data_IF_157251187050
#
_entry.id   IF_157251187050
#
_cell.length_a   1.000
_cell.length_b   1.000
_cell.length_c   1.000
_cell.angle_alpha   90.00
_cell.angle_beta   90.00
_cell.angle_gamma   90.00
#
_symmetry.space_group_name_H-M   'P 1'
#
loop_
_entity.id
_entity.type
_entity.pdbx_description
1 polymer ?
#
# COMPACT_ATOMS: atom_id res chain seq x y z
N UNK A 1 -34.17 25.47 36.10
CA UNK A 1 -34.04 24.36 35.50
C UNK A 1 -35.33 24.69 34.31
N UNK A 2 -34.84 24.78 32.96
CA UNK A 2 -35.38 25.13 31.65
C UNK A 2 -35.16 23.62 30.83
N UNK A 3 -36.52 23.15 30.30
CA UNK A 3 -36.48 21.93 29.28
C UNK A 3 -35.69 22.80 27.66
N UNK A 4 -35.14 21.89 27.44
CA UNK A 4 -34.94 22.27 25.83
C UNK A 4 -36.26 21.91 24.76
N UNK A 5 -36.74 22.98 24.33
CA UNK A 5 -37.36 22.49 22.92
C UNK A 5 -37.05 21.89 22.11
N UNK A 6 -37.23 20.43 21.47
CA UNK A 6 -37.15 20.25 19.89
C UNK A 6 -37.24 20.57 18.84
N UNK A 7 -36.33 21.35 17.79
CA UNK A 7 -37.12 21.31 16.80
C UNK A 7 -37.58 20.40 15.56
N UNK A 8 -38.76 20.92 15.15
CA UNK A 8 -39.54 20.09 14.28
C UNK A 8 -38.90 19.63 12.99
N UNK A 9 -38.79 18.23 12.92
CA UNK A 9 -38.36 17.61 11.80
C UNK A 9 -39.59 17.63 10.53
N UNK A 10 -39.16 18.50 9.22
CA UNK A 10 -39.55 18.89 7.96
C UNK A 10 -39.57 17.47 7.11
N UNK A 11 -40.52 16.82 7.27
CA UNK A 11 -40.56 15.75 6.39
C UNK A 11 -40.99 16.43 4.92
N UNK A 12 -39.64 16.08 3.91
CA UNK A 12 -40.02 16.62 2.68
C UNK A 12 -40.69 15.35 1.70
N UNK A 13 -41.76 15.34 1.05
CA UNK A 13 -42.15 14.54 0.19
C UNK A 13 -41.09 13.70 -0.59
N UNK A 14 -41.15 12.51 -0.83
CA UNK A 14 -40.17 11.99 -2.51
C UNK A 14 -41.61 12.29 -3.82
N UNK A 15 -40.12 12.78 -4.66
CA UNK A 15 -41.25 13.30 -5.85
C UNK A 15 -40.80 11.35 -6.27
N UNK A 16 -42.02 11.15 -6.65
CA UNK A 16 -41.91 9.91 -8.12
C UNK A 16 -41.75 10.57 -9.20
N UNK A 17 -40.77 10.30 -9.75
CA UNK A 17 -40.55 11.15 -11.30
C UNK A 17 -40.61 9.32 -11.71
N UNK A 18 -41.98 9.16 -12.80
CA UNK A 18 -41.74 8.25 -13.40
C UNK A 18 -41.52 8.43 -14.85
N UNK A 19 -39.89 7.53 -15.13
CA UNK A 19 -39.22 7.71 -16.24
C UNK A 19 -40.20 6.38 -17.33
N UNK A 20 -40.86 7.74 -18.40
CA UNK A 20 -41.23 6.88 -19.14
C UNK A 20 -40.73 6.05 -20.33
N UNK A 21 -40.36 4.67 -19.93
CA UNK A 21 -39.43 4.42 -21.37
C UNK A 21 -40.19 4.24 -22.19
N UNK A 22 -39.44 5.06 -23.38
CA UNK A 22 -40.04 4.91 -24.92
C UNK A 22 -39.60 3.42 -25.51
N UNK A 23 -40.26 2.75 -25.59
CA UNK A 23 -39.30 0.75 -25.98
C UNK A 23 -39.60 1.59 -27.98
N UNK A 24 -38.71 2.67 -28.90
CA UNK A 24 -38.42 1.96 -29.92
C UNK A 24 -38.25 0.82 -30.64
N UNK A 25 -39.05 0.33 -30.98
CA UNK A 25 -38.83 -0.90 -31.67
C UNK A 25 -38.50 -0.59 -33.14
N UNK A 26 -37.19 -0.37 -33.06
CA UNK A 26 -36.40 0.01 -34.67
C UNK A 26 -37.10 -1.42 -35.16
N UNK A 27 -37.57 -1.78 -36.25
CA UNK A 27 -37.62 -2.81 -36.83
C UNK A 27 -36.71 -3.09 -38.41
N UNK A 28 -35.33 -3.83 -37.97
CA UNK A 28 -34.42 -4.28 -38.16
C UNK A 28 -34.80 -5.26 -39.61
N UNK A 29 -34.43 -4.44 -40.84
CA UNK A 29 -35.18 -5.25 -42.09
C UNK A 29 -34.04 -6.72 -42.14
N UNK A 30 -34.50 -7.39 -42.85
CA UNK A 30 -34.06 -8.91 -43.28
C UNK A 30 -32.60 -8.62 -43.96
N UNK A 31 -31.77 -8.77 -43.38
CA UNK A 31 -30.23 -8.67 -43.89
C UNK A 31 -29.75 -10.31 -44.54
N UNK A 32 -30.49 -9.99 -46.15
CA UNK A 32 -29.91 -10.93 -46.89
C UNK A 32 -28.26 -10.67 -47.68
N UNK A 33 -27.56 -10.96 -46.52
CA UNK A 33 -25.85 -10.77 -46.49
C UNK A 33 -25.45 -12.67 -46.61
N UNK A 34 -25.12 -12.97 -48.26
CA UNK A 34 -24.06 -14.04 -47.64
C UNK A 34 -22.66 -13.88 -47.71
N UNK A 35 -21.82 -13.54 -46.62
CA UNK A 35 -21.03 -13.67 -45.97
C UNK A 35 -19.68 -14.34 -46.43
N UNK A 36 -19.39 -14.77 -47.52
CA UNK A 36 -18.85 -16.03 -48.00
C UNK A 36 -17.38 -14.71 -48.37
N UNK A 37 -17.01 -13.99 -47.35
CA UNK A 37 -15.64 -13.58 -46.76
C UNK A 37 -14.79 -15.11 -46.82
N UNK A 38 -13.47 -15.24 -46.80
CA UNK A 38 -12.88 -15.95 -46.43
C UNK A 38 -12.37 -15.75 -45.05
N UNK A 39 -12.21 -16.54 -44.21
CA UNK A 39 -11.87 -16.62 -42.80
C UNK A 39 -10.58 -15.83 -42.48
N UNK A 40 -10.75 -14.88 -41.45
CA UNK A 40 -9.47 -13.91 -41.69
C UNK A 40 -8.05 -15.11 -41.11
N UNK A 41 -7.02 -14.83 -41.82
CA UNK A 41 -5.63 -15.91 -41.50
C UNK A 41 -6.04 -15.88 -39.73
N UNK A 42 -6.23 -16.99 -39.52
CA UNK A 42 -5.84 -16.97 -38.04
C UNK A 42 -4.27 -16.56 -37.37
N UNK A 43 -5.03 -15.61 -36.48
CA UNK A 43 -3.21 -14.90 -35.76
C UNK A 43 -2.26 -15.96 -35.25
N UNK A 44 -1.42 -16.10 -35.91
CA UNK A 44 0.30 -16.86 -35.31
C UNK A 44 -0.30 -17.41 -33.88
N UNK A 45 -0.55 -18.35 -33.43
CA UNK A 45 -0.28 -19.26 -32.08
C UNK A 45 1.10 -18.33 -31.26
N UNK A 46 0.50 -17.68 -29.73
CA UNK A 46 1.04 -17.40 -29.52
C UNK A 46 1.91 -18.00 -28.68
N UNK A 47 3.33 -17.82 -28.82
CA UNK A 47 4.52 -19.34 -27.92
C UNK A 47 4.90 -18.38 -26.70
N UNK A 48 4.19 -19.06 -25.30
CA UNK A 48 5.34 -18.73 -23.86
C UNK A 48 6.64 -18.74 -23.92
N UNK A 49 7.50 -17.74 -23.48
CA UNK A 49 8.97 -17.98 -23.41
C UNK A 49 9.49 -19.10 -22.87
N UNK A 50 10.96 -19.36 -23.54
CA UNK A 50 11.20 -20.66 -22.31
C UNK A 50 11.61 -20.45 -21.17
N UNK A 51 10.63 -20.99 -19.53
CA UNK A 51 10.93 -20.43 -18.81
C UNK A 51 12.58 -20.66 -17.78
N UNK A 52 12.59 -20.18 -17.28
CA UNK A 52 14.19 -20.23 -16.48
C UNK A 52 14.28 -20.35 -15.27
N UNK A 53 12.69 -19.98 -14.89
CA UNK A 53 12.36 -20.80 -13.02
C UNK A 53 12.13 -19.40 -12.19
N UNK A 54 12.09 -19.17 -11.13
CA UNK A 54 11.57 -18.36 -10.23
C UNK A 54 13.17 -18.03 -9.76
N UNK A 55 14.42 -17.73 -9.74
CA UNK A 55 15.90 -17.34 -8.64
C UNK A 55 15.90 -16.40 -8.68
N UNK A 56 15.10 -15.15 -9.21
CA UNK A 56 15.34 -13.44 -8.99
C UNK A 56 15.10 -12.75 -10.11
N UNK A 57 15.82 -11.39 -10.37
CA UNK A 57 15.98 -10.71 -11.16
C UNK A 57 16.61 -11.34 -12.30
N UNK A 58 16.10 -10.95 -13.87
CA UNK A 58 16.49 -11.84 -14.87
C UNK A 58 16.06 -12.33 -15.08
N UNK A 59 15.43 -13.82 -14.49
CA UNK A 59 14.71 -14.99 -14.46
C UNK A 59 13.31 -14.61 -15.52
N UNK A 60 12.92 -15.90 -16.31
CA UNK A 60 11.76 -15.94 -16.98
C UNK A 60 10.74 -16.92 -15.90
N UNK A 61 9.95 -15.80 -15.69
CA UNK A 61 8.85 -16.60 -15.26
C UNK A 61 8.10 -18.10 -15.84
N UNK A 62 7.67 -19.08 -14.71
CA UNK A 62 6.87 -20.10 -15.80
C UNK A 62 5.77 -20.10 -15.99
N UNK A 63 4.93 -20.96 -17.10
CA UNK A 63 3.50 -20.09 -17.05
C UNK A 63 2.74 -20.67 -15.82
N UNK A 64 2.37 -19.79 -14.85
CA UNK A 64 1.95 -20.59 -13.39
C UNK A 64 0.56 -20.33 -13.94
N UNK A 65 -0.17 -20.92 -13.12
CA UNK A 65 -1.67 -21.27 -13.50
C UNK A 65 -2.31 -21.41 -12.13
N UNK A 66 -3.30 -20.25 -11.81
CA UNK A 66 -4.15 -21.02 -10.24
C UNK A 66 -5.77 -21.28 -11.26
N UNK A 67 -5.55 -22.52 -11.01
CA UNK A 67 -7.32 -23.08 -11.14
C UNK A 67 -8.43 -22.31 -10.70
N UNK A 68 -8.03 -21.86 -9.38
CA UNK A 68 -9.46 -20.98 -8.70
C UNK A 68 -8.54 -19.42 -8.27
N UNK A 69 -8.21 -18.36 -8.83
CA UNK A 69 -8.27 -17.34 -8.31
C UNK A 69 -9.52 -16.84 -8.38
N UNK A 70 -9.69 -15.14 -7.44
CA UNK A 70 -10.50 -14.18 -6.82
C UNK A 70 -9.82 -12.96 -8.20
N UNK A 71 -10.86 -12.51 -8.82
CA UNK A 71 -10.60 -11.65 -9.62
C UNK A 71 -11.28 -10.56 -8.49
N UNK A 72 -10.44 -9.34 -9.28
CA UNK A 72 -11.19 -7.76 -8.55
C UNK A 72 -13.28 -7.89 -8.49
N UNK A 73 -13.35 -7.65 -7.15
CA UNK A 73 -15.24 -7.53 -7.38
C UNK A 73 -15.38 -8.96 -6.93
N UNK A 74 -14.83 -9.59 -6.26
CA UNK A 74 -14.66 -11.23 -5.62
C UNK A 74 -15.13 -12.60 -6.78
N UNK A 75 -14.95 -11.80 -7.82
CA UNK A 75 -15.30 -13.46 -9.46
C UNK A 75 -14.50 -14.30 -8.96
N UNK A 76 -14.62 -15.81 -8.75
CA UNK A 76 -13.71 -16.97 -9.23
C UNK A 76 -13.63 -17.24 -10.39
N UNK A 77 -12.23 -17.37 -10.84
CA UNK A 77 -12.19 -17.46 -12.28
C UNK A 77 -10.66 -18.43 -12.68
N UNK A 78 -10.14 -18.53 -13.59
CA UNK A 78 -8.98 -19.03 -13.40
C UNK A 78 -7.82 -17.74 -14.26
N UNK A 79 -6.69 -17.86 -13.44
CA UNK A 79 -5.36 -16.83 -13.72
C UNK A 79 -4.54 -17.64 -14.31
N UNK A 80 -4.15 -17.56 -15.46
CA UNK A 80 -2.83 -18.13 -16.41
C UNK A 80 -1.83 -17.05 -16.55
N UNK A 81 -0.73 -17.19 -16.52
CA UNK A 81 0.46 -16.38 -16.42
C UNK A 81 0.70 -16.55 -18.76
N UNK A 82 0.49 -17.16 -19.23
CA UNK A 82 0.23 -17.76 -20.59
C UNK A 82 -0.90 -16.90 -20.84
N UNK A 83 -2.16 -16.98 -20.13
CA UNK A 83 -3.28 -15.78 -20.71
C UNK A 83 -2.63 -13.81 -20.68
N UNK A 84 -2.09 -13.99 -19.76
CA UNK A 84 -1.21 -12.67 -19.38
C UNK A 84 -0.16 -12.78 -20.57
N UNK A 85 0.48 -13.24 -20.88
CA UNK A 85 1.51 -13.24 -22.00
C UNK A 85 0.77 -13.03 -22.87
N UNK A 86 -0.01 -13.63 -23.26
CA UNK A 86 -0.61 -13.56 -24.52
C UNK A 86 -1.95 -12.69 -24.94
N UNK A 87 -1.93 -11.97 -23.66
CA UNK A 87 -2.57 -10.91 -24.13
C UNK A 87 -4.02 -11.05 -24.09
N UNK A 88 -4.73 -12.16 -24.03
CA UNK A 88 -5.95 -12.77 -23.70
C UNK A 88 -6.83 -12.05 -22.79
N UNK A 89 -7.90 -11.94 -23.40
CA UNK A 89 -8.91 -11.22 -22.99
C UNK A 89 -9.36 -11.93 -21.13
N UNK A 90 -9.18 -11.16 -19.99
CA UNK A 90 -8.93 -9.10 -19.52
C UNK A 90 -7.79 -8.76 -19.66
N UNK A 91 -6.71 -9.44 -20.14
CA UNK A 91 -5.30 -9.11 -20.13
C UNK A 91 -4.39 -8.22 -21.03
N UNK A 92 -5.41 -7.61 -22.36
CA UNK A 92 -5.19 -7.35 -23.24
C UNK A 92 -3.76 -6.05 -23.26
N UNK A 93 -3.94 -5.66 -21.91
CA UNK A 93 -2.83 -3.63 -21.98
C UNK A 93 -1.63 -4.37 -21.00
N UNK A 94 -1.92 -5.32 -20.32
CA UNK A 94 -1.51 -5.50 -19.06
C UNK A 94 0.26 -5.66 -19.52
N UNK A 95 1.04 -4.78 -18.89
CA UNK A 95 2.38 -4.67 -19.31
C UNK A 95 3.18 -4.90 -17.99
N UNK A 96 2.46 -5.10 -16.47
CA UNK A 96 3.68 -5.38 -15.82
C UNK A 96 2.83 -6.22 -14.59
N UNK A 97 3.46 -7.67 -14.30
CA UNK A 97 2.66 -8.26 -12.98
C UNK A 97 3.15 -8.23 -11.47
N UNK A 98 2.15 -7.64 -10.77
CA UNK A 98 3.23 -7.65 -9.09
C UNK A 98 2.80 -8.90 -7.97
N UNK A 99 3.61 -9.73 -7.96
CA UNK A 99 3.27 -10.60 -7.19
C UNK A 99 3.75 -10.39 -6.00
N UNK A 100 2.21 -9.87 -4.78
CA UNK A 100 2.41 -9.37 -3.46
C UNK A 100 2.93 -10.79 -2.60
N UNK A 101 3.65 -10.87 -2.17
CA UNK A 101 3.83 -12.43 -1.11
C UNK A 101 3.62 -11.76 0.31
N UNK A 102 2.31 -12.79 0.80
CA UNK A 102 1.76 -13.06 1.87
C UNK A 102 1.83 -13.87 2.69
N UNK A 103 1.70 -14.38 4.19
CA UNK A 103 1.21 -14.66 4.92
C UNK A 103 0.44 -14.70 5.61
N UNK A 104 -0.55 -15.99 5.94
CA UNK A 104 -1.76 -15.45 7.73
C UNK A 104 -1.02 -15.09 8.64
N UNK A 105 0.10 -16.07 8.99
CA UNK A 105 0.62 -15.65 10.11
C UNK A 105 1.64 -14.34 10.30
N UNK A 106 1.74 -14.02 9.35
CA UNK A 106 2.80 -12.81 9.01
C UNK A 106 2.24 -11.20 9.83
N UNK A 107 2.93 -10.54 11.07
CA UNK A 107 2.36 -9.37 11.23
C UNK A 107 2.39 -8.39 10.95
N UNK A 108 3.49 -7.93 9.93
CA UNK A 108 3.85 -7.22 9.15
C UNK A 108 2.30 -6.70 7.70
N UNK A 109 2.25 -8.63 7.17
CA UNK A 109 1.72 -8.69 6.17
C UNK A 109 0.20 -7.72 5.91
N UNK A 110 -0.34 -7.72 7.03
CA UNK A 110 -1.88 -7.20 6.93
C UNK A 110 -0.97 -5.32 6.36
N UNK A 111 -0.45 -4.97 7.08
CA UNK A 111 0.11 -3.43 6.59
C UNK A 111 0.39 -3.27 4.80
N UNK A 112 1.49 -3.99 4.74
CA UNK A 112 2.13 -4.31 3.39
C UNK A 112 1.12 -4.41 2.46
N UNK A 113 -0.18 -5.26 2.33
CA UNK A 113 -1.43 -5.72 1.78
C UNK A 113 -2.39 -4.30 1.59
N UNK A 114 -2.57 -3.73 2.78
CA UNK A 114 -2.84 -2.29 3.09
C UNK A 114 -2.45 -1.23 1.95
N UNK A 115 -1.16 -1.25 1.81
CA UNK A 115 -0.40 -0.37 0.99
C UNK A 115 -0.04 -0.38 -0.01
N UNK A 116 0.14 -1.73 -0.54
CA UNK A 116 -0.21 -2.35 -2.16
C UNK A 116 -1.59 -2.20 -2.64
N UNK A 117 -2.36 -2.28 -1.68
CA UNK A 117 -3.97 -2.39 -2.00
C UNK A 117 -4.28 -0.90 -2.35
N UNK A 118 -3.79 -0.08 -1.72
CA UNK A 118 -4.50 1.49 -1.64
C UNK A 118 -3.82 1.81 -2.56
N UNK A 119 -2.45 1.37 -3.18
CA UNK A 119 -1.67 1.47 -4.69
C UNK A 119 -2.44 0.83 -6.08
N UNK A 120 -3.19 0.10 -6.02
CA UNK A 120 -4.11 -0.91 -7.09
C UNK A 120 -4.02 -0.02 -8.00
N UNK A 121 -5.52 0.57 -7.90
CA UNK A 121 -5.41 1.59 -8.74
C UNK A 121 -4.85 2.62 -9.32
N UNK A 122 -3.67 3.20 -9.10
CA UNK A 122 -2.37 3.73 -9.61
C UNK A 122 -2.18 2.61 -10.44
N UNK A 123 -1.43 1.56 -9.75
CA UNK A 123 -0.75 0.62 -10.43
C UNK A 123 -1.61 0.24 -11.86
N UNK A 124 -2.86 -0.11 -11.56
CA UNK A 124 -4.06 -0.59 -12.93
C UNK A 124 -3.93 0.63 -13.93
N UNK A 125 -3.65 1.81 -13.90
CA UNK A 125 -4.00 3.08 -14.38
C UNK A 125 -2.59 2.70 -15.27
N UNK A 126 -1.77 2.00 -14.68
CA UNK A 126 -0.57 2.02 -15.80
C UNK A 126 -0.01 0.84 -16.09
N UNK A 127 -1.23 -0.23 -16.66
CA UNK A 127 -1.39 -1.35 -17.18
C UNK A 127 -0.69 -2.63 -16.13
N UNK A 128 -0.50 -2.02 -15.03
CA UNK A 128 0.08 -3.22 -14.11
C UNK A 128 -1.56 -4.32 -13.35
N UNK A 129 -0.91 -5.51 -13.47
CA UNK A 129 -1.83 -6.48 -12.71
C UNK A 129 -0.76 -6.75 -11.35
N UNK A 130 -1.90 -6.59 -10.27
CA UNK A 130 -1.59 -6.70 -8.37
C UNK A 130 -2.24 -7.96 -8.36
N UNK A 131 -0.83 -9.49 -7.73
CA UNK A 131 -1.82 -10.59 -7.49
C UNK A 131 -1.23 -10.67 -6.15
N UNK A 132 -2.06 -10.28 -5.33
CA UNK A 132 -1.84 -11.15 -3.78
C UNK A 132 -1.79 -12.79 -3.64
N UNK A 133 -0.52 -13.29 -3.29
CA UNK A 133 -0.17 -14.78 -3.35
C UNK A 133 -0.29 -15.21 -2.00
N UNK A 134 -0.60 -15.68 -1.18
CA UNK A 134 -1.27 -16.47 0.27
C UNK A 134 0.08 -17.40 0.01
N UNK A 135 0.90 -17.65 1.01
CA UNK A 135 1.86 -18.24 0.73
C UNK A 135 2.11 -19.68 1.70
N UNK A 136 1.58 -19.13 3.13
CA UNK A 136 1.52 -20.34 3.76
C UNK A 136 0.07 -19.61 4.67
N UNK A 137 -0.72 -20.68 5.76
CA UNK A 137 -1.65 -20.92 6.41
C UNK A 137 -1.29 -20.27 7.79
N UNK A 138 -2.03 -19.62 8.91
CA UNK A 138 -1.64 -19.79 10.38
C UNK A 138 -0.51 -20.55 10.66
N UNK A 139 -0.73 -21.66 10.73
CA UNK A 139 -0.16 -22.87 11.22
C UNK A 139 1.17 -22.87 10.37
N UNK A 140 1.69 -22.23 9.76
CA UNK A 140 2.98 -21.98 9.04
C UNK A 140 3.14 -23.13 8.00
N UNK A 141 2.25 -24.24 8.12
CA UNK A 141 2.56 -25.73 7.36
C UNK A 141 1.81 -25.91 6.10
N UNK A 142 0.85 -25.37 6.35
CA UNK A 142 -0.59 -25.79 5.07
C UNK A 142 -0.23 -24.33 4.09
N UNK A 143 0.01 -24.87 2.94
CA UNK A 143 -0.48 -23.93 1.94
C UNK A 143 -1.72 -23.50 1.55
N UNK A 144 -2.31 -22.52 1.81
CA UNK A 144 -3.50 -21.91 2.16
C UNK A 144 -4.26 -22.04 0.47
N UNK A 145 -5.64 -22.20 0.43
CA UNK A 145 -6.18 -22.50 -0.83
C UNK A 145 -6.50 -20.86 -1.29
N UNK A 146 -7.15 -20.81 -2.12
CA UNK A 146 -7.41 -19.45 -2.90
C UNK A 146 -8.98 -18.67 -2.18
N UNK A 147 -9.72 -20.08 -1.70
CA UNK A 147 -10.94 -19.16 -0.34
C UNK A 147 -10.54 -18.95 1.00
N UNK A 148 -8.72 -19.02 0.97
CA UNK A 148 -8.55 -18.81 2.38
C UNK A 148 -8.00 -17.39 2.56
N UNK A 149 -7.01 -17.19 0.78
CA UNK A 149 -5.86 -16.30 0.72
C UNK A 149 -7.35 -15.05 0.15
N UNK A 150 -8.34 -15.53 -0.41
CA UNK A 150 -9.23 -14.62 0.07
C UNK A 150 -10.18 -14.08 1.22
N UNK A 151 -10.15 -14.88 1.86
CA UNK A 151 -10.98 -14.85 3.26
C UNK A 151 -9.84 -13.76 3.96
N UNK A 152 -7.98 -13.90 3.98
CA UNK A 152 -7.58 -13.15 4.71
C UNK A 152 -6.90 -11.90 3.96
N UNK A 153 -6.62 -11.47 2.74
CA UNK A 153 -6.73 -10.38 2.34
C UNK A 153 -7.91 -9.39 2.07
N UNK A 154 -8.90 -9.87 1.92
CA UNK A 154 -10.20 -9.32 1.79
C UNK A 154 -10.35 -8.19 2.92
N UNK A 155 -9.73 -8.90 4.27
CA UNK A 155 -9.70 -8.16 5.76
C UNK A 155 -9.05 -7.00 5.09
N UNK A 156 -8.07 -6.81 4.57
CA UNK A 156 -7.07 -5.34 3.79
C UNK A 156 -7.41 -4.39 2.67
N UNK A 157 -7.50 -5.24 2.25
CA UNK A 157 -7.73 -4.93 0.55
C UNK A 157 -8.96 -5.44 -0.26
N UNK A 158 -9.95 -4.87 -0.89
CA UNK A 158 -10.40 -5.51 -2.19
C UNK A 158 -10.36 -5.47 -3.84
N UNK A 159 -9.09 -4.83 -3.95
CA UNK A 159 -8.53 -4.39 -4.84
C UNK A 159 -7.19 -5.30 -5.28
N UNK A 160 -7.43 -5.53 -6.63
CA UNK A 160 -6.13 -6.82 -7.33
C UNK A 160 -6.45 -8.12 -6.97
N UNK A 161 -5.46 -9.20 -7.71
CA UNK A 161 -6.49 -11.03 -7.72
C UNK A 161 -5.95 -10.83 -6.35
N UNK A 162 -6.38 -12.26 -6.01
CA UNK A 162 -5.99 -12.79 -4.67
C UNK A 162 -6.26 -14.82 -5.31
N UNK A 163 -4.63 -15.19 -5.06
CA UNK A 163 -4.71 -16.55 -5.24
C UNK A 163 -3.87 -17.12 -3.80
N UNK A 164 -4.22 -18.76 -3.58
CA UNK A 164 -3.42 -19.21 -2.36
C UNK A 164 -2.73 -20.39 -2.78
N UNK A 165 -1.70 -20.66 -2.55
CA UNK A 165 -0.77 -21.50 -3.35
C UNK A 165 -1.09 -22.93 -3.22
N UNK A 166 -2.05 -23.61 -3.05
CA UNK A 166 -2.31 -25.16 -3.01
C UNK A 166 -3.81 -24.99 -4.11
N UNK A 167 -3.88 -23.98 -4.89
CA UNK A 167 -4.81 -24.60 -5.81
C UNK A 167 -3.81 -23.75 -7.13
N UNK A 168 -2.95 -23.30 -6.96
CA UNK A 168 -1.86 -23.64 -8.54
C UNK A 168 -1.92 -24.99 -8.80
N UNK A 169 -1.88 -24.74 -10.08
CA UNK A 169 -1.86 -26.21 -11.00
C UNK A 169 -0.36 -26.86 -10.56
N UNK A 170 0.52 -26.26 -9.90
CA UNK A 170 1.84 -26.63 -9.32
C UNK A 170 1.71 -26.24 -8.02
N UNK A 171 1.10 -27.25 -6.95
CA UNK A 171 0.88 -26.66 -5.51
C UNK A 171 2.13 -25.89 -5.03
N UNK A 172 2.45 -24.84 -4.43
CA UNK A 172 4.09 -24.69 -3.73
C UNK A 172 4.82 -23.92 -4.69
N UNK A 173 4.13 -23.89 -6.07
CA UNK A 173 5.63 -23.41 -6.97
C UNK A 173 6.47 -21.47 -6.42
N UNK A 174 5.40 -21.21 -6.08
CA UNK A 174 6.26 -19.85 -5.36
C UNK A 174 6.70 -20.23 -4.16
N UNK A 175 5.88 -21.18 -3.09
CA UNK A 175 6.51 -20.89 -1.79
C UNK A 175 7.87 -21.84 -1.83
N UNK A 176 8.28 -22.72 -2.97
CA UNK A 176 9.41 -23.05 -2.76
C UNK A 176 10.65 -22.66 -3.87
N UNK A 177 10.09 -21.55 -4.39
CA UNK A 177 10.99 -20.93 -5.34
C UNK A 177 12.15 -20.33 -4.41
N UNK A 178 13.04 -20.12 -5.03
CA UNK A 178 14.65 -19.23 -3.83
C UNK A 178 14.51 -17.71 -4.34
N UNK A 179 13.16 -16.59 -4.85
CA UNK A 179 13.21 -15.60 -4.82
C UNK A 179 12.94 -14.92 -3.58
N UNK A 180 12.14 -15.46 -2.65
CA UNK A 180 11.88 -14.80 -1.20
C UNK A 180 12.56 -15.59 -0.18
N UNK A 181 13.05 -14.75 1.11
CA UNK A 181 13.52 -15.42 2.22
C UNK A 181 12.64 -14.93 3.14
N UNK A 182 11.94 -13.64 3.49
CA UNK A 182 10.30 -13.65 4.23
C UNK A 182 9.24 -12.47 3.36
N UNK A 183 8.49 -12.73 4.73
CA UNK A 183 7.36 -11.79 4.17
C UNK A 183 6.75 -11.33 4.86
N UNK A 184 6.12 -9.78 4.48
CA UNK A 184 5.73 -9.72 3.04
C UNK A 184 6.83 -9.74 2.34
N UNK A 185 6.64 -9.52 0.95
CA UNK A 185 7.37 -9.41 -0.24
C UNK A 185 6.87 -9.18 -1.09
N UNK A 186 7.38 -8.87 -2.42
CA UNK A 186 7.16 -8.12 -3.57
C UNK A 186 8.07 -8.67 -5.10
N UNK A 187 7.79 -9.34 -6.29
CA UNK A 187 8.69 -8.95 -7.42
C UNK A 187 7.61 -8.56 -8.47
N UNK A 188 8.55 -8.31 -9.26
CA UNK A 188 7.65 -7.53 -10.37
C UNK A 188 8.33 -8.38 -11.92
N UNK A 189 7.30 -9.00 -12.65
CA UNK A 189 6.89 -9.60 -13.76
C UNK A 189 6.84 -8.72 -15.01
N UNK A 190 8.02 -8.31 -15.81
CA UNK A 190 7.27 -7.73 -17.08
C UNK A 190 6.95 -8.36 -18.15
N UNK A 191 5.61 -8.40 -18.58
CA UNK A 191 4.94 -9.68 -19.85
C UNK A 191 5.09 -9.76 -20.85
N UNK A 192 5.83 -8.67 -21.37
CA UNK A 192 6.22 -8.67 -23.02
C UNK A 192 7.56 -9.98 -23.25
N UNK A 193 7.89 -10.24 -22.28
CA UNK A 193 9.16 -11.34 -21.22
C UNK A 193 9.32 -11.95 -21.00
N UNK A 194 7.78 -12.27 -19.78
CA UNK A 194 7.64 -12.67 -18.35
C UNK A 194 9.38 -12.60 -17.84
N UNK A 195 10.00 -11.39 -17.37
CA UNK A 195 11.26 -11.14 -17.21
C UNK A 195 10.91 -10.61 -15.82
N UNK A 196 11.30 -11.57 -14.79
CA UNK A 196 11.35 -10.76 -12.94
C UNK A 196 12.13 -9.60 -13.48
N UNK A 197 11.57 -8.34 -13.10
CA UNK A 197 12.87 -7.15 -13.81
C UNK A 197 12.67 -6.70 -12.29
N UNK A 198 12.04 -6.46 -10.71
CA UNK A 198 12.56 -6.25 -9.59
C UNK A 198 11.61 -7.26 -8.51
N UNK A 199 12.61 -7.31 -7.29
CA UNK A 199 12.16 -8.11 -6.63
C UNK A 199 12.89 -7.31 -5.28
N UNK A 200 12.00 -7.01 -4.10
CA UNK A 200 11.67 -6.85 -2.41
C UNK A 200 13.15 -7.48 -1.83
N UNK A 201 13.24 -8.34 -2.03
CA UNK A 201 14.66 -8.80 -1.24
C UNK A 201 15.86 -8.10 -1.79
N UNK A 202 15.79 -7.78 -2.67
CA UNK A 202 17.27 -7.02 -3.87
C UNK A 202 16.96 -5.05 -3.17
N UNK A 203 16.42 -5.04 -2.71
CA UNK A 203 15.78 -3.31 -2.00
C UNK A 203 15.81 -3.47 -0.47
N UNK A 204 16.43 -2.01 -0.41
CA UNK A 204 16.44 -1.56 1.34
C UNK A 204 15.12 -0.65 1.57
N UNK A 205 14.47 -0.71 0.60
CA UNK A 205 13.36 0.26 0.87
C UNK A 205 11.89 -0.29 0.26
N UNK A 206 11.11 -0.26 0.33
CA UNK A 206 9.66 -0.72 -0.03
C UNK A 206 10.00 -0.51 -1.89
N UNK A 207 9.48 -1.56 -2.75
CA UNK A 207 9.85 -0.79 -4.32
C UNK A 207 9.09 0.11 -4.68
N UNK A 208 9.38 0.80 -5.71
CA UNK A 208 8.76 1.39 -6.51
C UNK A 208 7.81 1.64 -7.25
N UNK A 209 6.63 1.21 -6.56
CA UNK A 209 5.59 0.35 -7.76
C UNK A 209 5.43 1.00 -8.97
N UNK A 210 5.20 2.20 -8.81
CA UNK A 210 4.39 3.31 -9.95
C UNK A 210 5.36 3.50 -10.86
N UNK A 211 6.61 3.69 -10.33
CA UNK A 211 7.39 3.85 -10.97
C UNK A 211 8.08 2.83 -11.64
N UNK A 212 7.91 1.73 -11.13
CA UNK A 212 8.18 0.80 -11.98
C UNK A 212 7.19 0.29 -13.08
N UNK A 213 5.63 0.48 -12.85
CA UNK A 213 4.82 0.45 -13.34
C UNK A 213 4.46 1.25 -14.91
N UNK A 214 5.58 2.17 -14.52
CA UNK A 214 5.33 3.67 -15.34
C UNK A 214 6.64 3.41 -16.69
N UNK A 215 7.53 2.45 -16.28
CA UNK A 215 8.78 2.25 -17.09
C UNK A 215 8.91 0.73 -16.84
N UNK A 216 8.75 0.15 -17.30
CA UNK A 216 9.04 -1.30 -17.11
C UNK A 216 10.66 -1.85 -17.78
N UNK A 217 10.78 -0.99 -18.66
CA UNK A 217 11.84 -1.13 -19.20
C UNK A 217 13.24 -1.00 -18.85
N UNK A 218 13.02 0.32 -17.66
CA UNK A 218 14.07 0.45 -17.12
C UNK A 218 14.91 -0.74 -16.38
N UNK A 219 16.48 -0.42 -15.30
CA UNK A 219 16.84 -1.37 -14.88
C UNK A 219 16.80 -1.42 -13.50
N UNK A 220 15.44 -2.27 -13.12
CA UNK A 220 15.35 -2.41 -11.60
C UNK A 220 15.87 -3.14 -11.08
N UNK A 221 17.12 -3.66 -11.13
CA UNK A 221 18.23 -4.67 -10.62
C UNK A 221 18.84 -4.07 -8.79
N UNK A 222 18.54 -2.87 -9.07
CA UNK A 222 18.63 -1.86 -7.87
C UNK A 222 17.65 -0.50 -8.25
N UNK A 223 16.36 -0.44 -7.25
CA UNK A 223 15.83 0.51 -7.38
C UNK A 223 16.10 1.33 -6.44
N UNK A 224 15.60 2.58 -6.82
CA UNK A 224 15.90 4.03 -6.02
C UNK A 224 14.71 3.81 -5.07
N UNK A 225 15.22 4.66 -3.63
CA UNK A 225 13.62 5.10 -2.56
C UNK A 225 12.58 4.86 -3.85
N UNK A 226 11.31 4.78 -3.10
CA UNK A 226 10.25 5.33 -3.74
C UNK A 226 9.93 6.88 -3.95
N UNK A 227 9.72 7.25 -4.69
CA UNK A 227 9.23 8.80 -4.39
C UNK A 227 7.76 9.08 -3.67
N UNK A 228 8.34 9.70 -2.87
CA UNK A 228 7.25 10.42 -1.46
C UNK A 228 6.00 10.92 -1.56
N UNK A 229 4.86 10.27 -1.18
CA UNK A 229 3.73 10.21 -1.99
C UNK A 229 2.81 10.87 -0.47
N UNK A 230 2.76 12.32 -0.24
CA UNK A 230 1.91 12.72 0.78
C UNK A 230 0.91 12.28 0.55
N UNK A 231 -0.02 12.26 2.18
CA UNK A 231 -1.41 11.33 2.08
C UNK A 231 -2.06 12.72 3.06
N UNK A 232 -1.10 13.61 3.40
CA UNK A 232 -1.99 15.17 3.33
C UNK A 232 -1.73 15.98 2.45
N UNK A 233 -2.45 17.09 2.59
CA UNK A 233 -2.52 18.33 1.89
C UNK A 233 -1.60 19.54 2.62
N UNK A 234 -1.12 20.50 1.93
CA UNK A 234 0.05 21.37 2.19
C UNK A 234 -0.88 22.27 3.31
N UNK A 235 -2.30 22.33 3.28
CA UNK A 235 -2.80 22.82 4.15
C UNK A 235 -2.92 22.13 5.82
N UNK A 236 -2.95 20.96 5.27
CA UNK A 236 -2.77 20.35 6.66
C UNK A 236 -1.68 20.42 8.14
N UNK A 237 -0.45 20.85 6.72
CA UNK A 237 0.45 21.14 7.53
C UNK A 237 0.63 22.15 8.78
N UNK A 238 1.53 21.82 9.67
CA UNK A 238 1.61 23.06 11.03
C UNK A 238 1.95 24.55 10.82
N UNK A 239 1.28 25.66 11.23
CA UNK A 239 1.57 26.71 11.05
C UNK A 239 2.87 27.37 11.37
N UNK A 240 3.88 26.45 11.94
CA UNK A 240 5.16 26.12 12.60
C UNK A 240 6.69 26.52 11.00
N UNK A 241 5.77 25.91 9.64
CA UNK A 241 6.67 25.73 8.82
C UNK A 241 7.03 27.06 8.48
N UNK A 242 8.16 26.96 7.08
CA UNK A 242 9.56 25.47 7.36
C UNK A 242 9.82 25.37 8.63
N UNK A 243 9.45 24.00 9.27
CA UNK A 243 10.53 23.28 9.93
C UNK A 243 11.22 21.98 9.81
N UNK A 244 11.25 21.89 8.38
CA UNK A 244 12.18 20.99 7.63
C UNK A 244 13.58 20.29 8.38
N UNK A 245 14.11 21.30 9.19
CA UNK A 245 15.69 20.85 9.79
C UNK A 245 15.38 21.41 10.90
N UNK A 246 16.55 20.71 11.74
CA UNK A 246 16.79 20.88 13.12
C UNK A 246 16.80 23.01 13.16
N UNK A 247 17.19 23.54 12.65
CA UNK A 247 17.83 25.03 12.54
C UNK A 247 16.61 25.71 12.60
N UNK A 248 15.36 25.22 11.39
CA UNK A 248 14.17 25.91 11.54
C UNK A 248 12.55 25.79 12.68
N UNK A 249 13.27 24.19 13.55
CA UNK A 249 12.69 23.89 14.46
C UNK A 249 11.45 24.53 14.82
N UNK A 250 10.13 24.19 14.97
CA UNK A 250 8.77 25.02 15.77
C UNK A 250 9.12 25.24 17.01
N UNK A 251 9.09 26.21 17.71
CA UNK A 251 8.70 26.24 19.28
C UNK A 251 7.59 25.54 20.13
N UNK A 252 7.23 24.25 21.20
CA UNK A 252 6.41 24.20 21.27
C UNK A 252 5.70 24.39 22.65
N UNK A 253 4.37 25.06 22.95
CA UNK A 253 3.85 25.14 24.20
C UNK A 253 3.11 24.30 24.82
N UNK A 254 4.01 24.23 25.88
CA UNK A 254 3.14 23.05 27.18
C UNK A 254 1.58 23.16 26.84
N UNK A 255 1.05 21.79 26.72
CA UNK A 255 -0.88 22.26 27.32
C UNK A 255 -1.43 22.93 25.55
N UNK A 256 -0.48 23.19 24.79
CA UNK A 256 -1.43 23.66 23.57
C UNK A 256 -0.95 22.36 22.40
N UNK A 257 -2.23 22.09 21.94
CA UNK A 257 -1.84 20.76 20.77
C UNK A 257 -1.70 21.30 19.43
N UNK A 258 -1.00 20.89 18.52
CA UNK A 258 0.06 21.81 17.45
C UNK A 258 -0.78 20.81 16.46
N UNK A 259 -1.64 20.95 15.44
CA UNK A 259 -2.18 20.16 14.57
C UNK A 259 -1.31 20.23 13.58
N UNK A 260 -1.14 18.99 12.53
CA UNK A 260 -0.01 19.39 11.80
C UNK A 260 -0.06 17.98 10.57
N UNK A 261 1.13 17.85 9.88
CA UNK A 261 1.11 16.66 9.34
C UNK A 261 2.76 16.34 8.34
N UNK A 262 2.98 15.19 8.41
CA UNK A 262 4.29 14.93 7.52
C UNK A 262 3.78 14.75 6.09
N UNK A 263 3.42 16.33 5.49
CA UNK A 263 3.31 16.15 4.10
C UNK A 263 4.51 16.46 2.96
N UNK A 264 5.68 16.56 3.35
CA UNK A 264 6.80 15.90 2.78
C UNK A 264 7.78 15.23 3.19
N UNK A 265 8.71 14.76 2.27
CA UNK A 265 9.76 13.97 2.68
C UNK A 265 10.44 14.31 3.42
N UNK A 266 10.57 15.39 4.38
CA UNK A 266 11.46 16.08 5.15
C UNK A 266 10.60 15.48 6.47
N UNK A 267 11.48 15.46 7.80
CA UNK A 267 11.14 15.49 9.11
C UNK A 267 10.70 16.98 9.47
N UNK A 268 9.70 16.64 10.49
CA UNK A 268 9.01 18.01 11.27
C UNK A 268 10.09 17.95 12.86
N UNK A 269 10.76 19.42 12.65
CA UNK A 269 11.62 19.66 13.63
C UNK A 269 10.51 20.59 14.85
N UNK A 270 10.42 20.30 16.33
CA UNK A 270 10.37 20.96 17.38
C UNK A 270 11.16 21.36 18.89
N UNK A 271 10.88 22.22 18.79
CA UNK A 271 11.79 22.45 20.11
C UNK A 271 10.96 22.59 21.57
N UNK A 272 11.08 22.08 22.24
CA UNK A 272 10.59 22.28 24.00
C UNK A 272 11.94 22.64 24.83
N UNK A 273 11.17 23.90 25.76
CA UNK A 273 11.65 24.74 26.51
C UNK A 273 11.43 24.76 27.86
N UNK A 274 11.38 23.53 28.25
CA UNK A 274 10.57 23.20 29.94
C UNK A 274 11.65 22.82 30.28
N UNK A 275 11.79 22.78 31.51
CA UNK A 275 13.49 23.37 32.38
C UNK A 275 12.97 21.43 33.41
N UNK A 276 11.73 20.98 33.58
CA UNK A 276 11.46 19.83 34.59
C UNK A 276 11.15 18.71 33.32
N UNK A 277 10.30 17.62 34.05
CA UNK A 277 9.98 16.72 33.34
C UNK A 277 8.72 17.11 32.48
N UNK A 278 8.64 16.28 31.43
CA UNK A 278 7.66 16.29 30.77
C UNK A 278 7.42 15.55 29.94
N UNK A 279 5.91 15.07 29.24
CA UNK A 279 5.26 14.03 28.14
C UNK A 279 5.06 14.60 26.94
N UNK A 280 5.67 13.76 25.79
CA UNK A 280 4.79 14.44 24.56
C UNK A 280 4.10 13.54 24.29
N UNK A 281 2.98 13.40 23.30
CA UNK A 281 1.53 12.87 22.76
C UNK A 281 1.58 13.04 21.35
N UNK A 282 1.99 12.39 20.67
CA UNK A 282 1.64 12.51 19.04
C UNK A 282 0.32 11.24 19.01
N UNK A 283 -0.41 11.85 18.28
CA UNK A 283 -1.64 11.01 17.87
C UNK A 283 -1.94 11.44 16.35
N UNK A 284 -1.91 9.94 15.58
CA UNK A 284 -2.17 9.76 14.09
C UNK A 284 -2.90 8.69 13.98
N UNK A 285 -3.40 7.99 12.69
CA UNK A 285 -3.89 6.95 12.27
C UNK A 285 -3.14 6.64 11.45
N UNK A 286 -2.23 5.38 12.46
CA UNK A 286 -1.22 4.25 11.72
C UNK A 286 -2.04 3.47 10.75
N UNK A 287 -3.00 3.89 10.33
CA UNK A 287 -3.67 3.04 9.02
C UNK A 287 -3.31 4.10 7.77
N UNK A 288 -3.49 5.35 7.86
CA UNK A 288 -2.86 5.86 7.07
C UNK A 288 -1.60 6.46 6.89
N UNK A 289 -0.85 6.27 8.07
CA UNK A 289 0.64 6.26 7.75
C UNK A 289 1.58 6.02 9.06
N UNK A 290 2.77 5.35 9.19
CA UNK A 290 3.21 5.10 10.56
C UNK A 290 4.45 6.62 10.87
N UNK A 291 4.37 6.74 11.90
CA UNK A 291 4.76 8.12 12.22
C UNK A 291 6.00 7.99 13.71
N UNK A 292 6.79 8.08 13.26
CA UNK A 292 8.10 7.87 14.80
C UNK A 292 8.27 9.13 14.90
N UNK A 293 8.59 9.54 16.50
CA UNK A 293 9.06 10.23 17.16
C UNK A 293 9.95 10.44 18.05
N UNK A 294 11.26 10.79 17.79
CA UNK A 294 12.50 10.75 18.48
C UNK A 294 13.31 12.53 19.21
N UNK A 295 13.87 12.22 20.22
CA UNK A 295 14.93 13.68 20.41
C UNK A 295 15.86 13.30 19.67
N UNK A 296 16.26 14.87 18.97
CA UNK A 296 17.66 14.53 18.16
C UNK A 296 18.27 16.14 18.55
N UNK A 297 19.68 15.46 18.09
CA UNK A 297 20.77 16.15 18.33
C UNK A 297 20.29 17.65 17.37
N UNK A 298 21.17 18.71 17.98
CA UNK A 298 20.15 19.90 17.46
C UNK A 298 21.45 20.86 16.59
N UNK A 299 22.29 19.74 16.10
CA UNK A 299 23.08 20.71 15.08
C UNK A 299 23.15 19.39 13.96
N UNK A 300 23.05 17.92 14.07
CA UNK A 300 22.86 17.11 13.11
C UNK A 300 21.66 16.65 12.81
N UNK A 301 20.82 16.49 13.62
CA UNK A 301 18.98 16.34 13.50
C UNK A 301 19.14 14.78 13.24
N UNK A 302 20.70 13.91 13.84
CA UNK A 302 20.28 12.77 14.19
C UNK A 302 19.47 11.99 15.20
N UNK A 303 18.81 11.32 15.67
CA UNK A 303 18.54 10.83 17.01
C UNK A 303 19.69 10.44 17.69
N UNK A 304 19.20 10.91 19.11
CA UNK A 304 20.16 10.95 20.36
C UNK A 304 19.68 9.11 20.82
N UNK A 305 20.67 8.60 21.15
CA UNK A 305 21.03 7.31 21.68
C UNK A 305 21.58 7.36 22.79
N UNK A 306 20.66 6.34 23.79
CA UNK A 306 20.39 5.96 24.73
C UNK A 306 20.61 4.55 25.12
N UNK A 307 21.69 3.78 25.63
CA UNK A 307 21.66 2.50 25.84
C UNK A 307 21.83 1.95 24.43
N UNK A 308 22.03 2.66 23.19
CA UNK A 308 22.14 2.39 21.71
C UNK A 308 20.77 1.93 21.20
N UNK A 309 19.97 3.31 22.19
CA UNK A 309 18.59 2.90 21.34
C UNK A 309 18.43 4.46 21.22
N UNK A 310 17.25 4.93 20.00
CA UNK A 310 16.74 6.35 19.88
C UNK A 310 15.93 6.82 21.31
N UNK A 311 16.07 7.72 21.99
CA UNK A 311 15.39 8.46 22.61
C UNK A 311 14.28 9.03 22.09
N UNK A 312 13.01 8.06 22.08
CA UNK A 312 11.45 9.24 21.42
C UNK A 312 10.82 7.69 21.63
N UNK A 313 9.70 7.18 20.68
CA UNK A 313 8.66 6.36 20.63
C UNK A 313 8.94 6.04 18.82
N UNK A 314 8.70 4.97 18.53
CA UNK A 314 8.58 3.76 17.37
C UNK A 314 7.86 2.61 17.69
N UNK A 315 6.25 2.80 17.79
CA UNK A 315 5.24 2.19 18.39
C UNK A 315 4.31 1.61 16.99
N UNK A 316 3.69 0.95 17.57
CA UNK A 316 2.91 0.32 16.05
C UNK A 316 1.51 0.40 16.46
N UNK A 317 1.29 1.75 17.27
CA UNK A 317 -0.52 2.26 17.59
C UNK A 317 -0.40 3.79 17.02
N UNK A 318 -1.95 4.30 16.90
CA UNK A 318 -2.38 5.34 16.44
C UNK A 318 -1.95 6.53 17.76
N UNK A 319 -0.55 6.11 18.67
CA UNK A 319 -0.15 6.96 19.41
C UNK A 319 1.37 6.84 19.93
N UNK A 320 2.62 7.55 19.53
CA UNK A 320 3.74 7.51 20.13
C UNK A 320 3.35 8.40 21.40
N UNK A 321 4.32 7.93 22.61
CA UNK A 321 4.24 8.84 23.81
C UNK A 321 5.44 8.89 24.60
N UNK A 322 5.78 9.70 25.25
CA UNK A 322 7.25 9.06 25.88
C UNK A 322 7.70 10.65 27.26
N UNK A 323 8.60 10.25 27.87
CA UNK A 323 9.30 11.10 29.00
C UNK A 323 10.56 11.60 28.63
N UNK A 324 10.76 13.08 29.39
CA UNK A 324 12.05 13.37 29.27
C UNK A 324 12.21 14.28 30.12
N UNK A 325 13.94 14.74 30.36
CA UNK A 325 13.27 16.09 31.29
C UNK A 325 14.23 17.32 30.67
N UNK A 326 14.17 18.85 30.93
CA UNK A 326 15.14 19.20 30.28
C UNK A 326 14.95 19.60 29.05
N UNK A 327 15.36 21.02 28.39
CA UNK A 327 15.02 21.45 27.10
C UNK A 327 15.59 20.36 26.25
N UNK A 328 14.64 20.07 25.42
CA UNK A 328 15.09 19.09 24.03
C UNK A 328 14.52 19.53 22.49
N UNK A 329 15.03 18.92 21.99
CA UNK A 329 14.72 19.27 20.10
C UNK A 329 14.13 17.92 19.82
N UNK A 330 12.67 18.06 19.32
CA UNK A 330 11.73 16.69 18.95
C UNK A 330 12.10 16.78 16.97
N UNK A 331 12.11 15.17 16.71
CA UNK A 331 12.01 15.17 14.97
C UNK A 331 10.60 14.32 15.27
N UNK A 332 9.65 14.17 14.37
CA UNK A 332 8.70 13.71 13.77
C UNK A 332 9.44 13.21 12.43
N UNK A 333 8.92 12.20 12.15
CA UNK A 333 9.77 11.42 10.48
C UNK A 333 8.51 10.30 10.24
N UNK A 334 8.06 9.94 9.31
CA UNK A 334 7.56 9.14 8.51
C UNK A 334 7.96 7.83 8.90
N UNK A 335 7.98 6.48 9.39
CA UNK A 335 8.49 5.21 8.88
C UNK A 335 8.35 4.70 7.70
N UNK A 336 9.97 4.68 7.07
CA UNK A 336 9.87 4.36 5.55
C UNK A 336 9.27 5.53 4.66
N UNK A 337 9.29 6.53 4.95
CA UNK A 337 8.98 7.93 4.15
C UNK A 337 6.85 7.72 4.04
N UNK A 338 6.74 7.18 5.54
CA UNK A 338 4.81 7.31 5.46
C UNK A 338 4.69 8.94 5.82
N UNK A 339 3.40 9.05 5.24
CA UNK A 339 2.81 10.47 5.62
C UNK A 339 1.21 10.12 6.02
N UNK A 340 1.15 10.86 7.07
CA UNK A 340 -0.28 11.26 7.89
C UNK A 340 -0.19 12.57 8.46
N UNK A 341 -1.40 13.12 8.62
CA UNK A 341 -1.80 13.51 9.84
C UNK A 341 -1.65 13.46 11.29
N UNK A 342 -1.08 14.47 11.89
CA UNK A 342 -1.11 14.32 13.55
C UNK A 342 -1.43 15.95 14.16
N UNK A 343 -1.82 15.03 15.71
CA UNK A 343 -1.79 15.89 16.87
C UNK A 343 -0.49 16.14 17.86
N UNK A 344 -0.14 16.84 17.87
CA UNK A 344 1.05 16.96 18.79
C UNK A 344 0.82 17.59 20.18
N UNK A 345 1.03 17.02 21.23
CA UNK A 345 1.14 17.85 22.31
C UNK A 345 2.23 17.48 23.36
N UNK A 346 2.82 19.03 23.92
CA UNK A 346 3.60 18.38 25.30
C UNK A 346 3.03 18.70 26.40
N UNK A 347 2.80 18.16 27.45
CA UNK A 347 2.46 18.90 28.93
C UNK A 347 3.80 18.38 29.89
N UNK A 348 4.01 19.80 30.43
CA UNK A 348 4.79 20.02 32.25
C UNK A 348 4.30 18.79 33.07
N UNK A 349 5.21 17.91 33.34
CA UNK A 349 4.92 17.23 34.20
C UNK A 349 4.97 18.07 35.96
N UNK A 350 4.48 18.56 36.55
CA UNK A 350 4.41 18.92 38.21
C UNK A 350 5.72 18.00 38.79
N UNK A 351 6.70 18.60 39.22
CA UNK A 351 7.95 17.91 40.44
C UNK A 351 7.43 17.74 41.10
N UNK A 352 7.03 16.38 41.65
CA UNK A 352 5.94 15.91 43.34
C UNK A 352 6.45 17.26 44.18
N UNK A 353 6.12 17.87 44.81
CA UNK A 353 6.11 18.35 46.26
C UNK A 353 6.99 17.79 47.42
N UNK A 354 8.42 18.05 47.60
CA UNK A 354 8.80 16.77 48.68
C UNK A 354 8.00 16.97 50.03
#
# INVERSE_FOLDING_TARGET
MRAPTSPLLRVLPASTAALAVASCIMQVPPANRRDDAPPAPSEPACVYPDATGIEGVGSILPPLTWTVAVAPGGRFTTLQMEDVYCRRAPFENIETVFFVLVAEWCPNCPQYARDVGARAPDLEAENALVVFVDLQAADQQTLPSTESAEGYVLRYTDQGWRVGEADNAEPGALYEAPIWSAVPGCFVVRTRDMQIIANQEDSQYILPFEDIAADPEADWSNPPPPSFRPNCAAADEEPGEPNDTAATATPLVAGTPVEGGICTAAPDYFTVDIAGEWRLDLLFTHAEGDLDVYVVDPVTGDPILENNRPVGSEGTTDRETFTRTGPAMIGITGFQGSSTTYTLTVTALSTPSP
#
